data_IF_514065728182
#
_entry.id   IF_514065728182
#
_cell.length_a   1.000
_cell.length_b   1.000
_cell.length_c   1.000
_cell.angle_alpha   90.00
_cell.angle_beta   90.00
_cell.angle_gamma   90.00
#
_symmetry.space_group_name_H-M   'P 1'
#
loop_
_entity.id
_entity.type
_entity.pdbx_description
1 polymer ?
#
# COMPACT_ATOMS: atom_id res chain seq x y z
N UNK A 1 -18.91 -33.17 -54.81
CA UNK A 1 -17.37 -32.93 -53.95
C UNK A 1 -17.72 -31.05 -54.07
N UNK A 2 -17.85 -30.20 -53.81
CA UNK A 2 -17.55 -29.11 -53.10
C UNK A 2 -17.82 -28.74 -51.85
N UNK A 3 -16.52 -28.47 -51.26
CA UNK A 3 -16.34 -28.56 -49.60
C UNK A 3 -16.57 -26.77 -49.21
N UNK A 4 -17.76 -27.19 -48.16
CA UNK A 4 -18.10 -25.53 -47.28
C UNK A 4 -17.67 -25.75 -45.66
N UNK A 5 -16.79 -24.70 -45.55
CA UNK A 5 -16.09 -24.72 -43.46
C UNK A 5 -16.67 -23.76 -43.20
N UNK A 6 -17.29 -24.39 -41.92
CA UNK A 6 -17.91 -23.87 -40.89
C UNK A 6 -18.63 -22.34 -40.63
N UNK A 7 -19.55 -22.30 -39.82
CA UNK A 7 -19.66 -21.65 -38.74
C UNK A 7 -19.91 -21.69 -37.23
N UNK A 8 -19.06 -22.59 -36.68
CA UNK A 8 -19.49 -22.91 -35.14
C UNK A 8 -18.37 -22.16 -34.28
N UNK A 9 -17.52 -21.28 -34.36
CA UNK A 9 -16.48 -20.66 -33.84
C UNK A 9 -16.66 -19.63 -33.44
N UNK A 10 -17.54 -19.09 -33.30
CA UNK A 10 -18.23 -17.52 -33.47
C UNK A 10 -18.46 -17.33 -31.66
N UNK A 11 -19.33 -18.26 -30.63
CA UNK A 11 -19.66 -18.22 -29.24
C UNK A 11 -18.77 -17.80 -28.63
N UNK A 12 -17.83 -19.07 -28.55
CA UNK A 12 -16.61 -19.16 -27.34
C UNK A 12 -15.59 -17.85 -27.61
N UNK A 13 -15.91 -17.37 -28.70
CA UNK A 13 -14.09 -15.92 -28.87
C UNK A 13 -15.01 -14.75 -27.81
N UNK A 14 -16.43 -15.03 -27.84
CA UNK A 14 -17.24 -13.99 -27.33
C UNK A 14 -17.24 -13.76 -26.13
N UNK A 15 -17.34 -15.03 -25.41
CA UNK A 15 -17.07 -15.10 -23.63
C UNK A 15 -16.04 -15.07 -23.78
N UNK A 16 -14.64 -15.55 -24.24
CA UNK A 16 -13.31 -15.07 -23.94
C UNK A 16 -12.66 -13.59 -24.18
N UNK A 17 -13.64 -12.90 -25.11
CA UNK A 17 -13.53 -11.56 -25.11
C UNK A 17 -14.27 -10.58 -24.72
N UNK A 18 -15.48 -11.14 -23.63
CA UNK A 18 -15.78 -10.25 -22.79
C UNK A 18 -14.93 -10.60 -21.18
N UNK A 19 -14.55 -11.71 -20.88
CA UNK A 19 -13.95 -12.15 -20.09
C UNK A 19 -12.54 -11.36 -19.75
N UNK A 20 -11.74 -11.71 -20.82
CA UNK A 20 -10.88 -10.64 -20.88
C UNK A 20 -11.00 -9.02 -21.04
N UNK A 21 -11.87 -7.98 -21.55
CA UNK A 21 -12.38 -7.26 -21.56
C UNK A 21 -12.33 -6.70 -19.80
N UNK A 22 -13.49 -7.29 -18.79
CA UNK A 22 -13.88 -7.20 -17.65
C UNK A 22 -12.80 -7.71 -16.72
N UNK A 23 -11.74 -7.97 -17.20
CA UNK A 23 -10.31 -8.27 -16.89
C UNK A 23 -9.00 -6.81 -17.31
N UNK A 24 -9.19 -6.60 -18.01
CA UNK A 24 -8.82 -5.36 -18.77
C UNK A 24 -9.51 -3.68 -18.25
N UNK A 25 -10.77 -3.74 -17.86
CA UNK A 25 -11.04 -3.39 -17.06
C UNK A 25 -10.60 -2.92 -15.67
N UNK A 26 -10.17 -4.27 -14.37
CA UNK A 26 -9.81 -4.22 -13.79
C UNK A 26 -8.79 -3.62 -13.52
N UNK A 27 -7.61 -3.57 -14.93
CA UNK A 27 -6.25 -2.88 -14.48
C UNK A 27 -6.45 -1.56 -14.87
N UNK A 28 -7.29 -0.94 -15.56
CA UNK A 28 -7.35 0.41 -15.60
C UNK A 28 -6.57 1.26 -13.81
N UNK A 29 -6.88 0.29 -13.31
CA UNK A 29 -6.05 1.43 -11.85
C UNK A 29 -4.40 1.22 -11.94
N UNK A 30 -3.98 0.05 -12.89
CA UNK A 30 -2.46 -0.25 -13.13
C UNK A 30 -1.71 0.81 -13.21
N UNK A 31 -2.37 1.20 -14.31
CA UNK A 31 -1.37 1.69 -15.63
C UNK A 31 -1.58 3.34 -15.62
N UNK A 32 -2.07 4.08 -14.20
CA UNK A 32 -2.44 5.27 -14.11
C UNK A 32 -1.08 5.37 -12.68
N UNK A 33 0.17 4.60 -12.39
CA UNK A 33 0.23 5.06 -10.98
C UNK A 33 1.29 5.64 -10.73
N UNK A 34 2.10 6.24 -12.29
CA UNK A 34 3.76 6.77 -12.20
C UNK A 34 3.95 7.78 -13.56
N UNK A 35 2.30 8.78 -14.13
CA UNK A 35 3.40 10.05 -15.06
C UNK A 35 1.88 10.96 -14.41
N UNK A 36 2.09 10.80 -12.94
CA UNK A 36 2.34 12.84 -12.00
C UNK A 36 3.16 13.93 -12.86
N UNK A 37 2.87 14.75 -13.04
CA UNK A 37 3.93 16.01 -13.91
C UNK A 37 4.61 16.02 -12.73
N UNK A 38 5.88 16.45 -13.01
CA UNK A 38 7.44 16.85 -11.76
C UNK A 38 6.33 18.27 -11.12
N UNK A 39 5.58 18.93 -11.28
CA UNK A 39 4.39 20.05 -10.58
C UNK A 39 3.48 19.02 -9.46
N UNK A 40 3.43 17.94 -9.99
CA UNK A 40 2.16 17.68 -8.64
C UNK A 40 2.90 16.82 -7.93
N UNK A 41 3.95 16.75 -7.88
CA UNK A 41 4.99 15.72 -7.03
C UNK A 41 5.25 16.27 -5.82
N UNK A 42 5.42 18.05 -6.65
CA UNK A 42 5.99 19.03 -5.07
C UNK A 42 5.37 19.18 -3.98
N UNK A 43 4.18 18.78 -4.28
CA UNK A 43 2.73 19.20 -3.12
C UNK A 43 2.42 17.70 -2.09
N UNK A 44 2.91 16.55 -2.96
CA UNK A 44 2.35 15.50 -2.24
C UNK A 44 2.93 14.68 -1.34
N UNK A 45 2.34 14.96 -0.44
CA UNK A 45 2.79 13.98 1.45
C UNK A 45 3.64 13.01 1.03
N UNK A 46 4.60 13.19 1.88
CA UNK A 46 6.12 11.43 1.72
C UNK A 46 5.65 11.14 3.24
N UNK A 47 5.44 9.26 2.82
CA UNK A 47 5.66 8.74 3.82
C UNK A 47 6.99 7.89 4.21
N UNK A 48 7.49 7.68 5.41
CA UNK A 48 8.16 6.17 5.17
C UNK A 48 7.52 5.12 5.55
N UNK A 49 7.95 4.07 4.81
CA UNK A 49 7.12 2.78 4.07
C UNK A 49 8.22 1.88 4.12
N UNK A 50 8.03 0.69 5.90
CA UNK A 50 8.92 -0.34 6.01
C UNK A 50 8.48 -1.05 6.84
N UNK A 51 9.57 -1.83 7.36
CA UNK A 51 9.42 -2.41 9.06
C UNK A 51 10.50 -2.30 9.48
N UNK A 52 10.49 -2.24 11.28
CA UNK A 52 11.29 -2.01 11.89
C UNK A 52 10.84 -3.20 12.96
N UNK A 53 12.05 -3.82 13.37
CA UNK A 53 11.59 -5.28 14.39
C UNK A 53 13.18 -5.22 15.30
N UNK A 54 12.78 -5.46 16.69
CA UNK A 54 14.15 -5.92 17.22
C UNK A 54 14.77 -6.93 17.31
N UNK A 55 13.83 -7.98 16.66
CA UNK A 55 14.63 -8.92 15.93
C UNK A 55 15.26 -8.66 14.96
N UNK A 56 16.59 -9.21 15.21
CA UNK A 56 17.83 -9.11 14.51
C UNK A 56 18.46 -7.94 14.05
N UNK A 57 17.43 -6.82 15.01
CA UNK A 57 18.13 -5.49 14.30
C UNK A 57 17.74 -5.05 13.04
N UNK A 58 16.47 -5.99 12.63
CA UNK A 58 15.54 -5.20 10.84
C UNK A 58 15.47 -4.12 10.89
N UNK A 59 15.64 -3.33 10.10
CA UNK A 59 15.20 -1.98 9.60
C UNK A 59 14.98 -1.70 8.24
N UNK A 60 14.14 -2.09 7.71
CA UNK A 60 13.94 -2.02 5.68
C UNK A 60 13.19 -1.16 5.52
N UNK A 61 13.23 0.13 4.67
CA UNK A 61 12.24 1.11 4.15
C UNK A 61 12.62 1.77 3.25
N UNK A 62 11.67 3.13 2.37
CA UNK A 62 12.20 3.86 1.87
C UNK A 62 10.63 4.55 2.52
N UNK A 63 11.08 5.99 1.65
CA UNK A 63 10.50 7.30 1.09
C UNK A 63 9.46 6.50 0.50
N UNK A 64 7.73 6.84 0.15
CA UNK A 64 6.87 7.25 -1.22
C UNK A 64 6.24 8.11 -0.72
N UNK A 65 5.63 8.78 -2.07
CA UNK A 65 4.53 9.55 -1.98
C UNK A 65 3.48 8.83 -1.33
N UNK A 66 2.51 9.67 -0.87
CA UNK A 66 1.43 9.37 -0.07
C UNK A 66 0.04 10.16 -0.80
N UNK A 67 -1.33 9.59 -0.81
CA UNK A 67 -2.20 9.71 -1.09
C UNK A 67 -3.26 9.61 0.19
N UNK A 68 -2.80 9.96 1.16
CA UNK A 68 -3.63 9.57 2.47
C UNK A 68 -3.23 10.48 3.98
N UNK A 69 -2.80 9.95 4.66
CA UNK A 69 -2.06 9.78 6.14
C UNK A 69 -0.71 8.73 6.19
N UNK A 70 0.37 9.46 6.84
CA UNK A 70 1.36 8.69 7.20
C UNK A 70 1.10 8.16 8.46
N UNK A 71 1.58 6.58 8.51
CA UNK A 71 1.04 6.18 9.95
C UNK A 71 1.89 4.58 9.74
N UNK A 72 1.60 4.39 11.47
CA UNK A 72 2.31 3.21 11.83
C UNK A 72 1.79 2.55 12.66
N UNK A 73 2.01 1.00 12.84
CA UNK A 73 1.23 0.16 13.28
C UNK A 73 2.63 -1.05 14.66
N UNK A 74 2.43 -0.59 15.90
CA UNK A 74 3.86 -1.58 16.16
C UNK A 74 2.80 -2.24 17.29
N UNK A 75 3.93 -3.61 17.39
CA UNK A 75 3.38 -4.34 18.43
C UNK A 75 4.36 -5.55 19.06
N UNK A 76 4.16 -5.95 20.01
CA UNK A 76 5.32 -7.08 20.44
C UNK A 76 4.72 -8.30 20.58
N UNK A 77 5.76 -9.28 19.85
CA UNK A 77 5.68 -10.81 19.13
C UNK A 77 6.58 -11.48 20.23
N UNK A 78 6.31 -12.44 20.65
CA UNK A 78 7.61 -13.41 20.89
C UNK A 78 8.88 -12.55 22.20
N UNK A 79 8.50 -10.92 22.14
CA UNK A 79 9.37 -10.56 22.97
C UNK A 79 10.13 -9.62 22.13
N UNK A 80 9.98 -9.52 21.48
CA UNK A 80 10.36 -8.50 19.85
C UNK A 80 9.46 -7.92 19.88
N UNK A 81 9.80 -6.16 19.23
CA UNK A 81 9.47 -4.95 18.66
C UNK A 81 9.06 -4.91 17.62
N UNK A 82 7.97 -4.88 16.95
CA UNK A 82 7.28 -5.25 15.44
C UNK A 82 6.94 -3.55 15.09
N UNK A 83 6.96 -2.39 14.56
CA UNK A 83 6.74 -1.43 13.79
C UNK A 83 6.51 -1.95 12.13
N UNK A 84 5.19 -1.59 11.47
CA UNK A 84 5.53 -1.42 10.22
C UNK A 84 5.06 0.00 9.81
N UNK A 85 5.35 1.03 9.17
CA UNK A 85 5.27 1.88 8.73
C UNK A 85 4.77 1.93 6.79
N UNK A 86 3.47 2.99 6.86
CA UNK A 86 2.59 2.79 5.78
C UNK A 86 2.34 3.88 5.61
N UNK A 87 1.63 4.37 4.38
CA UNK A 87 0.15 5.46 4.05
C UNK A 87 -0.87 4.39 3.87
N UNK A 88 -1.48 5.21 5.15
CA UNK A 88 -2.96 4.53 5.31
C UNK A 88 -4.21 5.61 4.69
N UNK A 89 -5.01 4.97 3.83
CA UNK A 89 -6.68 5.79 3.59
C UNK A 89 -6.76 6.86 5.06
N UNK A 90 -6.99 7.61 4.30
CA UNK A 90 -7.57 9.31 5.29
C UNK A 90 -8.46 8.09 6.15
N UNK A 91 -10.19 7.32 5.54
CA UNK A 91 -10.98 7.04 6.10
C UNK A 91 -10.74 5.80 7.17
N UNK A 92 -9.57 5.04 6.88
CA UNK A 92 -8.81 4.25 8.20
C UNK A 92 -8.64 5.02 9.09
N UNK A 93 -7.72 6.24 9.23
CA UNK A 93 -7.33 7.00 10.12
C UNK A 93 -8.20 7.27 10.77
N UNK A 94 -9.02 8.20 10.26
CA UNK A 94 -10.50 8.62 10.90
C UNK A 94 -11.34 7.72 11.31
N UNK A 95 -11.52 6.42 10.72
CA UNK A 95 -12.54 5.69 11.41
C UNK A 95 -12.03 4.67 12.42
N UNK A 96 -10.60 4.34 12.82
CA UNK A 96 -9.74 4.21 14.02
C UNK A 96 -9.81 5.47 15.04
N UNK A 97 -10.12 6.80 14.53
CA UNK A 97 -9.27 7.89 15.55
C UNK A 97 -7.92 8.16 15.91
N UNK A 98 -7.39 7.58 14.67
CA UNK A 98 -5.79 7.72 14.64
C UNK A 98 -5.27 9.14 14.23
N UNK A 99 -5.99 9.75 13.62
CA UNK A 99 -5.63 11.26 13.10
C UNK A 99 -5.00 12.37 14.35
N UNK A 100 -3.70 12.22 13.65
CA UNK A 100 -2.26 13.13 15.10
C UNK A 100 -2.70 12.33 16.18
N UNK A 101 -3.09 10.95 16.44
CA UNK A 101 -2.90 10.29 17.84
C UNK A 101 -2.49 9.26 18.03
N UNK A 102 -2.01 8.49 18.62
CA UNK A 102 -1.93 7.28 19.02
C UNK A 102 -3.44 6.34 19.82
N UNK A 103 -3.18 5.74 19.08
CA UNK A 103 -4.18 4.59 20.68
C UNK A 103 -3.89 3.22 20.03
N UNK A 104 -3.88 2.63 21.43
CA UNK A 104 -3.52 1.39 21.80
C UNK A 104 -4.49 0.89 21.98
N UNK A 105 -5.07 -0.66 21.05
CA UNK A 105 -5.56 -1.62 20.75
C UNK A 105 -5.34 -3.44 21.92
N UNK A 106 -5.93 -3.32 23.01
CA UNK A 106 -5.60 -4.87 23.65
C UNK A 106 -6.71 -5.76 23.45
N UNK A 107 -6.33 -6.54 22.09
CA UNK A 107 -7.23 -7.79 22.20
C UNK A 107 -6.11 -8.88 22.63
N UNK A 108 -5.85 -9.96 21.92
CA UNK A 108 -4.77 -11.31 22.21
C UNK A 108 -3.62 -10.63 22.59
N UNK A 109 -3.21 -9.19 21.26
CA UNK A 109 -1.73 -8.40 21.92
C UNK A 109 -1.91 -6.86 21.79
N UNK A 110 -1.69 -6.03 22.18
CA UNK A 110 -1.09 -4.76 22.30
C UNK A 110 -0.92 -4.33 20.44
N UNK A 111 -1.55 -3.68 20.05
CA UNK A 111 -1.56 -3.01 19.12
C UNK A 111 -1.96 -1.45 19.13
N UNK A 112 -0.21 -1.10 18.64
CA UNK A 112 -0.48 0.60 19.08
C UNK A 112 -0.80 1.11 17.15
N UNK A 113 -1.86 1.78 17.03
CA UNK A 113 -1.42 2.69 16.38
C UNK A 113 -1.61 4.05 16.11
N UNK A 114 -0.86 4.90 15.10
CA UNK A 114 -1.10 6.12 14.60
C UNK A 114 -0.70 6.53 13.41
N UNK A 115 -1.61 7.55 13.11
CA UNK A 115 -2.05 8.39 12.13
C UNK A 115 -0.87 9.84 12.29
N UNK A 116 -0.26 10.40 11.00
CA UNK A 116 -0.52 11.68 10.95
C UNK A 116 -0.33 12.39 9.92
N UNK A 117 0.09 13.76 9.50
CA UNK A 117 -0.45 14.73 8.07
C UNK A 117 0.48 15.14 7.31
N UNK A 118 2.33 15.17 7.94
CA UNK A 118 3.28 15.60 7.54
C UNK A 118 4.04 15.14 7.08
N UNK A 119 5.15 15.73 6.18
CA UNK A 119 5.91 14.17 5.76
C UNK A 119 7.46 13.64 6.68
N UNK A 120 7.15 12.29 6.28
CA UNK A 120 7.65 11.84 7.60
C UNK A 120 7.43 11.23 8.88
N UNK A 121 6.03 12.32 9.32
CA UNK A 121 5.73 12.34 10.76
C UNK A 121 5.65 10.83 11.18
N UNK A 122 5.71 9.71 10.36
CA UNK A 122 5.23 8.57 11.50
C UNK A 122 6.68 8.01 11.98
N UNK A 123 7.72 8.76 11.31
CA UNK A 123 9.36 8.32 12.06
C UNK A 123 9.80 8.96 12.97
N UNK A 124 9.15 10.42 13.93
CA UNK A 124 9.43 11.13 14.21
C UNK A 124 9.77 10.37 15.99
N UNK A 125 10.65 10.60 16.29
CA UNK A 125 11.55 9.96 17.48
C UNK A 125 12.08 8.45 17.42
N UNK A 126 12.34 8.39 16.29
CA UNK A 126 13.28 7.08 15.93
C UNK A 126 14.43 7.53 14.97
N UNK A 127 15.66 6.60 15.13
CA UNK A 127 16.89 6.90 14.23
C UNK A 127 16.43 6.47 12.68
N UNK A 128 15.45 6.14 11.91
CA UNK A 128 15.24 6.40 10.81
C UNK A 128 15.86 7.56 9.73
N UNK A 129 16.32 6.74 9.25
CA UNK A 129 16.68 7.77 8.05
C UNK A 129 15.94 7.90 6.69
N UNK A 130 15.31 8.57 6.43
CA UNK A 130 14.63 9.40 5.56
C UNK A 130 14.96 10.66 4.56
N UNK A 131 16.36 10.61 5.15
CA UNK A 131 17.35 11.51 3.85
C UNK A 131 17.59 10.90 2.40
N UNK A 132 17.34 9.15 2.55
CA UNK A 132 17.61 8.66 1.46
C UNK A 132 16.32 9.03 0.14
N UNK A 133 16.78 9.48 -0.72
CA UNK A 133 16.06 9.86 -1.85
C UNK A 133 15.14 9.27 -2.22
N UNK A 134 13.90 8.99 -2.63
CA UNK A 134 13.36 8.91 -3.43
C UNK A 134 13.72 8.38 -4.60
N UNK A 135 14.60 6.99 -4.98
CA UNK A 135 15.36 6.54 -6.35
C UNK A 135 14.07 6.83 -7.15
N UNK A 136 14.36 7.53 -8.31
CA UNK A 136 13.14 7.24 -9.58
C UNK A 136 13.37 5.75 -9.66
N UNK A 137 11.86 5.53 -9.62
CA UNK A 137 11.88 4.11 -10.12
C UNK A 137 12.17 3.83 -11.26
N UNK A 138 13.68 2.58 -11.45
CA UNK A 138 13.95 2.44 -13.44
C UNK A 138 13.34 1.31 -13.46
N UNK A 139 11.88 0.91 -12.52
CA UNK A 139 10.67 0.36 -13.00
C UNK A 139 9.94 0.31 -11.63
N UNK A 140 8.89 0.43 -11.65
CA UNK A 140 7.84 1.14 -10.77
C UNK A 140 7.46 -0.36 -9.84
N UNK A 141 8.46 -1.09 -8.48
CA UNK A 141 8.27 -2.11 -8.12
C UNK A 141 6.99 -1.70 -7.25
N UNK A 142 6.10 -2.49 -7.72
CA UNK A 142 4.32 -2.66 -6.72
C UNK A 142 4.76 -3.93 -5.87
N UNK A 143 4.86 -3.59 -4.87
CA UNK A 143 4.90 -3.98 -3.21
C UNK A 143 3.41 -3.86 -3.08
N UNK A 144 2.34 -5.10 -2.65
CA UNK A 144 1.20 -5.27 -2.12
C UNK A 144 1.72 -4.74 -0.44
N UNK A 145 1.10 -3.58 -0.35
CA UNK A 145 0.73 -2.85 1.00
C UNK A 145 -0.80 -3.06 1.72
N UNK A 146 -0.70 -3.97 2.76
CA UNK A 146 -2.26 -4.18 3.23
C UNK A 146 -1.64 -5.26 4.66
N UNK A 147 -2.82 -4.78 5.52
CA UNK A 147 -3.29 -5.72 6.61
C UNK A 147 -4.47 -6.62 6.86
N UNK A 148 -4.13 -8.21 6.95
CA UNK A 148 -5.66 -8.74 7.00
C UNK A 148 -5.98 -9.22 8.12
N UNK A 149 -7.19 -8.56 8.92
CA UNK A 149 -7.31 -8.75 10.00
C UNK A 149 -8.25 -9.33 9.90
N UNK A 150 -8.75 -10.73 10.39
CA UNK A 150 -9.91 -12.08 10.67
C UNK A 150 -10.46 -12.17 9.41
N UNK A 151 -9.52 -12.21 8.01
CA UNK A 151 -9.47 -13.01 6.68
C UNK A 151 -10.62 -11.44 6.02
N UNK A 152 -10.40 -10.36 6.46
CA UNK A 152 -10.74 -9.01 5.95
C UNK A 152 -9.45 -8.37 5.51
N UNK A 153 -9.38 -7.49 4.64
CA UNK A 153 -8.06 -7.19 4.07
C UNK A 153 -7.89 -5.88 3.87
N UNK A 154 -7.05 -5.10 5.06
CA UNK A 154 -7.41 -3.61 4.94
C UNK A 154 -6.22 -3.36 3.54
N UNK A 155 -6.50 -2.88 3.01
CA UNK A 155 -5.48 -2.18 1.52
C UNK A 155 -4.74 -1.11 2.05
N UNK A 156 -3.01 -1.15 2.15
CA UNK A 156 -2.70 0.54 2.25
C UNK A 156 -2.47 1.07 0.57
N UNK A 157 -2.41 2.05 1.46
CA UNK A 157 -2.31 3.08 -0.03
C UNK A 157 -0.66 3.26 -0.55
N UNK A 158 -0.85 3.34 -1.74
CA UNK A 158 0.30 3.37 -2.59
C UNK A 158 -0.27 4.38 -4.02
#
# INVERSE_FOLDING_TARGET
>A
MLNRYQPFEMRLGIYLAAAAALCYALDRDVGYLMSRSPMEAATQLRCYAGIVSSYNNTSIGTEVFCNGKCGSISTTVGGYSFTTYNCFPTVFCDSANLTDTCTTTTFDRDLTGCCCSTDNCNTKGTNINTTIPIQPPEDPIACFSGITINNVVQNGGG
#
